data_IF_031662583704
#
_entry.id   IF_031662583704
#
_cell.length_a   1.000
_cell.length_b   1.000
_cell.length_c   1.000
_cell.angle_alpha   90.00
_cell.angle_beta   90.00
_cell.angle_gamma   90.00
#
_symmetry.space_group_name_H-M   'P 1'
#
loop_
_entity.id
_entity.type
_entity.pdbx_description
1 polymer ?
#
# COMPACT_ATOMS: atom_id res chain seq x y z
N UNK A 1 -1.58 65.67 45.88
CA UNK A 1 -0.35 64.82 45.86
C UNK A 1 -0.32 63.97 44.84
N UNK A 2 0.33 64.59 44.03
CA UNK A 2 1.79 63.92 43.33
C UNK A 2 2.01 62.94 42.57
N UNK A 3 2.42 63.60 41.03
CA UNK A 3 3.08 63.70 40.43
C UNK A 3 4.16 62.41 40.08
N UNK A 4 4.17 61.91 39.18
CA UNK A 4 5.91 61.98 38.15
C UNK A 4 5.39 61.59 37.18
N UNK A 5 6.10 62.90 36.34
CA UNK A 5 6.57 63.18 35.83
C UNK A 5 7.92 62.59 34.89
N UNK A 6 7.84 62.37 34.19
CA UNK A 6 9.13 61.66 33.06
C UNK A 6 8.94 60.60 32.88
N UNK A 7 8.70 60.27 31.51
CA UNK A 7 9.78 59.99 30.96
C UNK A 7 9.11 59.69 29.26
N UNK A 8 9.94 61.10 28.70
CA UNK A 8 9.62 60.84 26.84
C UNK A 8 9.97 58.96 26.43
N UNK A 9 9.42 58.71 25.24
CA UNK A 9 10.31 57.36 24.62
C UNK A 9 10.38 58.46 24.12
N UNK A 10 11.79 59.10 23.34
CA UNK A 10 12.68 59.51 22.19
C UNK A 10 12.25 58.39 21.41
N UNK A 11 11.85 58.40 20.20
CA UNK A 11 11.95 57.65 18.72
C UNK A 11 13.31 57.59 18.52
N UNK A 12 13.37 56.30 17.91
CA UNK A 12 15.14 55.85 17.65
C UNK A 12 15.17 56.80 16.20
N UNK A 13 16.56 57.78 16.31
CA UNK A 13 17.00 58.15 15.23
C UNK A 13 16.79 58.10 14.00
N UNK A 14 16.32 58.45 13.08
CA UNK A 14 16.62 58.45 11.66
C UNK A 14 17.99 57.78 10.97
N UNK A 15 18.49 57.30 10.31
CA UNK A 15 19.60 56.98 9.09
C UNK A 15 20.67 55.85 10.08
N UNK A 16 21.21 54.93 9.52
CA UNK A 16 21.91 54.40 8.62
C UNK A 16 21.47 53.40 7.44
N UNK A 17 22.04 53.76 6.31
CA UNK A 17 21.39 53.23 5.53
C UNK A 17 22.49 51.85 4.85
N UNK A 18 22.58 50.97 5.40
CA UNK A 18 23.47 49.64 5.55
C UNK A 18 22.17 48.32 5.39
N UNK A 19 22.33 47.87 4.48
CA UNK A 19 20.99 46.88 4.42
C UNK A 19 21.32 45.79 5.43
N UNK A 20 21.03 45.30 6.38
CA UNK A 20 21.02 44.45 7.38
C UNK A 20 20.14 43.20 6.55
N UNK A 21 20.77 42.07 6.30
CA UNK A 21 20.87 40.81 5.68
C UNK A 21 19.98 40.35 6.89
N UNK A 22 18.75 40.27 6.48
CA UNK A 22 17.48 38.76 6.43
C UNK A 22 18.11 37.56 6.85
N UNK A 23 18.65 37.10 8.31
CA UNK A 23 18.84 35.03 8.17
C UNK A 23 17.77 35.06 8.57
N UNK A 24 17.28 33.69 8.35
CA UNK A 24 16.37 32.84 7.96
C UNK A 24 17.16 31.12 7.67
N UNK A 25 16.62 30.42 8.34
CA UNK A 25 16.38 28.88 8.53
C UNK A 25 15.33 28.31 7.49
N UNK A 26 15.99 27.30 6.70
CA UNK A 26 16.05 26.84 5.36
C UNK A 26 15.17 25.78 5.22
N UNK A 27 15.14 24.78 6.52
CA UNK A 27 14.34 24.22 7.12
C UNK A 27 12.81 24.47 8.02
N UNK A 28 12.79 25.66 8.61
CA UNK A 28 11.96 26.01 9.31
C UNK A 28 10.83 27.11 8.84
N UNK A 29 11.81 28.10 7.68
CA UNK A 29 11.15 28.97 6.99
C UNK A 29 10.32 30.09 7.85
N UNK A 30 10.26 30.04 8.69
CA UNK A 30 10.05 31.31 9.53
C UNK A 30 10.88 32.89 9.97
N UNK A 31 10.68 33.54 9.45
CA UNK A 31 11.26 34.98 10.15
C UNK A 31 11.16 35.99 11.06
N UNK A 32 12.37 35.96 11.89
CA UNK A 32 12.42 36.85 12.87
C UNK A 32 12.15 36.47 14.41
N UNK A 33 12.92 35.73 15.21
CA UNK A 33 13.09 36.11 16.85
C UNK A 33 13.32 35.00 17.48
N UNK A 34 13.50 34.06 16.54
CA UNK A 34 14.17 32.71 17.52
C UNK A 34 15.35 31.84 16.95
N UNK A 35 16.50 32.73 17.78
CA UNK A 35 17.96 32.05 17.39
C UNK A 35 18.82 32.30 18.71
N UNK A 36 19.87 31.78 18.79
CA UNK A 36 20.56 31.12 20.43
C UNK A 36 21.42 32.69 19.98
N UNK A 37 21.43 33.03 21.37
CA UNK A 37 22.06 33.80 21.67
C UNK A 37 23.58 34.65 20.92
N UNK A 38 24.15 33.65 20.33
CA UNK A 38 25.30 33.97 19.25
C UNK A 38 24.69 34.25 18.24
N UNK A 39 23.50 34.12 17.47
CA UNK A 39 22.72 34.45 16.33
C UNK A 39 23.22 33.94 15.25
N UNK A 40 23.50 32.52 15.20
CA UNK A 40 24.05 32.05 14.12
C UNK A 40 23.23 30.87 13.79
N UNK A 41 22.44 30.26 14.61
CA UNK A 41 21.75 29.09 14.77
C UNK A 41 20.14 29.13 15.01
N UNK A 42 18.87 27.95 14.12
CA UNK A 42 18.24 27.78 14.76
C UNK A 42 17.81 27.62 16.13
N UNK A 43 16.73 28.48 17.05
CA UNK A 43 16.71 27.70 18.07
C UNK A 43 15.49 26.49 17.87
N UNK A 44 15.09 26.66 17.06
CA UNK A 44 14.12 24.99 16.87
C UNK A 44 14.75 23.68 16.55
N UNK A 45 15.30 24.00 15.54
CA UNK A 45 16.04 22.73 14.68
C UNK A 45 17.99 22.26 14.82
N UNK A 46 18.06 23.85 15.90
CA UNK A 46 19.78 23.91 15.53
C UNK A 46 20.62 23.59 14.52
N UNK A 47 19.81 24.47 13.37
CA UNK A 47 20.72 24.35 11.97
C UNK A 47 21.30 25.77 11.85
N UNK A 48 22.13 26.03 10.94
CA UNK A 48 22.48 27.01 10.93
C UNK A 48 22.45 28.45 10.17
N UNK A 49 22.11 29.40 9.95
CA UNK A 49 21.43 30.31 9.41
C UNK A 49 21.84 31.19 8.37
N UNK A 50 20.82 31.48 7.24
CA UNK A 50 21.16 31.65 6.04
C UNK A 50 20.65 32.93 5.94
N UNK A 51 21.67 33.99 4.59
CA UNK A 51 21.65 35.34 4.34
C UNK A 51 20.34 35.42 3.28
N UNK A 52 19.45 36.03 3.34
CA UNK A 52 18.43 36.41 2.30
C UNK A 52 19.18 37.05 1.14
N UNK A 53 19.50 37.18 -0.14
CA UNK A 53 19.73 38.35 -1.16
C UNK A 53 18.79 38.65 -1.83
N UNK A 54 18.84 40.04 -1.47
CA UNK A 54 17.55 40.49 -1.91
C UNK A 54 18.06 41.01 -3.65
N UNK A 55 17.37 40.34 -4.79
CA UNK A 55 17.74 41.02 -6.22
C UNK A 55 16.70 42.03 -6.41
N UNK A 56 17.74 43.84 -6.47
CA UNK A 56 16.88 44.90 -6.93
C UNK A 56 16.53 44.86 -8.81
N UNK A 57 15.74 44.63 -8.90
CA UNK A 57 15.39 45.41 -10.42
C UNK A 57 15.33 46.23 -10.64
N UNK A 58 16.49 46.62 -11.63
CA UNK A 58 16.63 48.05 -11.81
C UNK A 58 15.85 48.53 -13.46
N UNK A 59 15.49 50.06 -13.06
CA UNK A 59 14.06 50.43 -13.94
C UNK A 59 14.44 50.29 -15.63
N UNK A 60 13.26 50.10 -15.96
CA UNK A 60 12.74 51.09 -16.88
C UNK A 60 11.53 50.71 -17.76
N UNK A 61 10.30 51.26 -17.59
CA UNK A 61 9.28 51.01 -17.75
C UNK A 61 8.90 51.67 -19.18
N UNK A 62 8.57 51.16 -20.05
CA UNK A 62 7.72 51.74 -20.85
C UNK A 62 6.47 50.74 -20.83
N UNK A 63 5.24 51.26 -21.07
CA UNK A 63 4.33 51.06 -21.33
C UNK A 63 4.29 49.68 -22.58
N UNK A 64 3.96 48.34 -22.10
CA UNK A 64 3.41 47.82 -23.26
C UNK A 64 2.26 46.85 -23.09
N UNK A 65 0.96 47.24 -23.34
CA UNK A 65 -0.15 46.39 -23.26
C UNK A 65 0.13 45.04 -23.23
N UNK A 66 -1.04 44.03 -22.50
CA UNK A 66 -0.92 42.85 -22.11
C UNK A 66 -1.90 42.41 -23.40
N UNK A 67 -0.90 41.45 -23.80
CA UNK A 67 -1.24 40.29 -25.27
C UNK A 67 -0.88 39.37 -24.62
N UNK A 68 -2.49 38.29 -23.84
CA UNK A 68 -2.47 36.68 -23.46
C UNK A 68 -2.24 35.57 -24.66
N UNK A 69 -1.38 36.54 -25.31
CA UNK A 69 -0.84 35.32 -26.25
C UNK A 69 0.66 34.93 -25.54
N UNK A 70 1.31 36.26 -25.18
CA UNK A 70 2.61 36.15 -24.13
C UNK A 70 2.62 35.43 -22.84
N UNK A 71 1.40 35.05 -21.85
CA UNK A 71 1.40 34.46 -21.10
C UNK A 71 1.59 32.65 -21.02
N UNK A 72 0.89 32.12 -22.20
CA UNK A 72 1.30 31.33 -22.45
C UNK A 72 2.71 30.05 -22.52
N UNK A 73 3.50 30.95 -23.91
CA UNK A 73 4.37 31.18 -23.81
C UNK A 73 5.97 31.06 -22.80
N UNK A 74 5.51 32.21 -21.97
CA UNK A 74 5.84 32.74 -20.56
C UNK A 74 5.73 31.08 -19.64
N UNK A 75 4.95 30.73 -19.87
CA UNK A 75 4.51 29.86 -18.74
C UNK A 75 5.10 28.09 -19.02
N UNK A 76 5.41 28.13 -20.90
CA UNK A 76 5.74 26.92 -21.60
C UNK A 76 7.06 26.86 -21.09
N UNK A 77 8.26 28.11 -21.30
CA UNK A 77 9.56 28.66 -20.92
C UNK A 77 9.69 28.02 -19.36
N UNK A 78 8.75 28.28 -18.48
CA UNK A 78 8.84 28.50 -17.03
C UNK A 78 8.77 26.87 -17.06
N UNK A 79 7.90 25.90 -17.42
CA UNK A 79 7.58 24.62 -17.45
C UNK A 79 9.40 23.99 -17.92
N UNK A 80 9.24 24.52 -19.17
CA UNK A 80 10.71 23.88 -19.82
C UNK A 80 11.82 23.78 -18.73
N UNK A 81 12.00 25.43 -18.53
CA UNK A 81 13.06 25.60 -16.86
C UNK A 81 13.06 24.72 -16.05
N UNK A 82 11.94 24.38 -15.37
CA UNK A 82 11.68 23.81 -14.52
C UNK A 82 11.61 22.43 -14.41
N UNK A 83 11.62 21.80 -15.89
CA UNK A 83 12.13 20.61 -16.06
C UNK A 83 13.77 20.30 -16.55
N UNK A 84 13.98 21.33 -17.05
CA UNK A 84 15.67 21.70 -17.19
C UNK A 84 16.48 21.69 -16.05
N UNK A 85 16.00 22.40 -15.01
CA UNK A 85 16.51 22.09 -13.46
C UNK A 85 16.31 21.22 -12.95
N UNK A 86 15.34 20.00 -12.57
CA UNK A 86 14.59 19.01 -12.50
C UNK A 86 15.79 17.76 -13.34
N UNK A 87 15.90 18.43 -14.31
CA UNK A 87 17.15 17.71 -15.31
C UNK A 87 18.53 17.83 -14.93
N UNK A 88 18.73 19.32 -14.83
CA UNK A 88 21.04 19.27 -14.03
C UNK A 88 21.11 19.04 -13.35
N UNK A 89 20.64 18.25 -12.29
CA UNK A 89 20.77 17.73 -10.79
C UNK A 89 21.79 16.38 -10.95
N UNK A 90 21.73 15.80 -11.88
CA UNK A 90 22.37 14.70 -12.16
C UNK A 90 23.88 14.64 -12.42
N UNK A 91 24.50 14.88 -11.75
CA UNK A 91 25.97 14.72 -11.97
C UNK A 91 26.29 14.05 -10.78
N UNK A 92 26.12 13.19 -10.59
CA UNK A 92 26.58 11.74 -9.48
C UNK A 92 26.12 10.65 -9.94
N UNK A 93 27.21 9.90 -10.07
CA UNK A 93 27.40 8.24 -10.96
C UNK A 93 26.50 7.28 -10.40
N UNK A 94 25.34 6.84 -11.72
CA UNK A 94 24.26 5.71 -11.47
C UNK A 94 23.02 5.80 -10.90
N UNK A 95 21.99 6.89 -10.65
CA UNK A 95 20.99 6.55 -10.63
C UNK A 95 20.22 6.30 -11.76
N UNK A 96 20.08 4.80 -11.68
CA UNK A 96 19.03 3.70 -12.52
C UNK A 96 17.67 4.42 -13.34
N UNK A 97 18.45 5.14 -14.20
CA UNK A 97 17.30 5.26 -15.51
C UNK A 97 16.15 4.00 -15.72
N UNK A 98 14.51 4.51 -15.07
CA UNK A 98 13.35 3.53 -14.96
C UNK A 98 13.29 2.39 -16.46
N UNK A 99 14.30 1.57 -15.75
CA UNK A 99 14.58 0.64 -17.53
C UNK A 99 12.81 0.02 -18.06
N UNK A 100 12.33 -0.04 -18.78
CA UNK A 100 11.22 -0.67 -19.33
C UNK A 100 11.81 -2.46 -18.62
N UNK A 101 10.42 -3.13 -18.34
CA UNK A 101 10.81 -4.55 -18.07
C UNK A 101 11.26 -5.26 -19.23
N UNK A 102 11.73 -6.21 -19.08
CA UNK A 102 11.53 -6.93 -20.81
C UNK A 102 10.55 -7.43 -21.38
N UNK A 103 10.66 -7.66 -22.73
CA UNK A 103 9.22 -8.29 -23.31
C UNK A 103 8.97 -9.61 -22.58
N UNK A 104 9.70 -10.28 -22.13
CA UNK A 104 9.55 -11.74 -21.71
C UNK A 104 9.08 -11.90 -20.59
N UNK A 105 9.68 -11.08 -19.42
CA UNK A 105 9.58 -10.44 -17.92
C UNK A 105 7.72 -9.96 -17.90
N UNK A 106 7.34 -9.40 -19.08
CA UNK A 106 5.88 -9.18 -18.65
C UNK A 106 5.12 -10.02 -19.79
N UNK A 107 5.45 -10.60 -20.61
CA UNK A 107 4.92 -11.82 -20.99
C UNK A 107 4.97 -13.28 -20.14
N UNK A 108 5.32 -13.38 -19.24
CA UNK A 108 5.73 -14.36 -17.85
C UNK A 108 4.55 -13.74 -16.71
N UNK A 109 4.63 -12.81 -16.66
CA UNK A 109 3.81 -12.08 -15.80
C UNK A 109 2.35 -13.30 -15.82
N UNK A 110 1.61 -13.43 -17.18
CA UNK A 110 0.56 -13.93 -17.54
C UNK A 110 -0.32 -12.67 -16.92
N UNK A 111 -1.82 -13.57 -17.21
CA UNK A 111 -3.06 -12.47 -16.99
C UNK A 111 -4.22 -13.58 -16.56
N UNK A 112 -5.08 -13.05 -15.78
CA UNK A 112 -6.15 -13.84 -15.39
C UNK A 112 -7.04 -13.32 -15.65
N UNK A 113 -8.56 -13.76 -15.90
CA UNK A 113 -9.84 -13.03 -15.48
C UNK A 113 -10.17 -13.02 -13.97
N UNK A 114 -10.23 -11.54 -13.55
CA UNK A 114 -10.72 -11.51 -12.23
C UNK A 114 -11.91 -12.42 -11.31
N UNK A 115 -11.57 -12.70 -10.42
CA UNK A 115 -12.31 -13.76 -10.02
C UNK A 115 -13.12 -12.71 -8.82
N UNK A 116 -13.98 -13.89 -7.50
CA UNK A 116 -14.41 -13.26 -6.33
C UNK A 116 -13.45 -12.77 -5.46
N UNK A 117 -11.97 -13.31 -4.97
CA UNK A 117 -11.25 -13.54 -4.22
C UNK A 117 -10.50 -12.50 -5.04
N UNK A 118 -10.42 -11.57 -6.24
CA UNK A 118 -9.16 -10.55 -6.74
C UNK A 118 -10.29 -9.27 -6.32
N UNK A 119 -11.49 -9.57 -6.33
CA UNK A 119 -12.19 -8.13 -6.65
C UNK A 119 -12.89 -7.88 -5.10
N UNK A 120 -12.59 -8.37 -3.87
CA UNK A 120 -13.18 -8.69 -2.97
C UNK A 120 -11.96 -8.33 -1.61
N UNK A 121 -12.36 -7.59 -1.18
CA UNK A 121 -12.02 -7.64 0.38
C UNK A 121 -12.81 -8.05 1.32
N UNK A 122 -12.29 -9.24 2.31
CA UNK A 122 -12.84 -9.94 3.03
C UNK A 122 -12.25 -9.51 4.82
N UNK A 123 -13.26 -9.07 5.64
CA UNK A 123 -12.59 -8.32 6.60
C UNK A 123 -13.14 -9.27 8.03
N UNK A 124 -12.21 -10.17 8.83
CA UNK A 124 -12.87 -11.03 10.24
C UNK A 124 -12.37 -10.10 11.43
N UNK A 125 -13.52 -9.47 12.09
CA UNK A 125 -13.49 -8.75 13.07
C UNK A 125 -14.01 -9.26 14.49
N UNK A 126 -13.57 -9.45 15.28
CA UNK A 126 -14.13 -10.22 16.59
C UNK A 126 -13.88 -9.67 17.54
N UNK A 127 -15.49 -9.52 18.59
CA UNK A 127 -15.89 -8.75 19.38
C UNK A 127 -14.68 -8.79 20.54
N UNK A 128 -14.21 -7.34 21.10
CA UNK A 128 -13.28 -7.26 22.01
C UNK A 128 -11.78 -7.58 21.57
N UNK A 129 -11.37 -7.85 20.39
CA UNK A 129 -10.17 -7.83 19.73
C UNK A 129 -10.55 -6.52 19.49
N UNK A 130 -9.05 -5.37 18.41
CA UNK A 130 -8.82 -4.10 18.30
C UNK A 130 -8.55 -4.62 17.09
N UNK A 131 -9.38 -4.29 15.57
CA UNK A 131 -9.09 -4.34 14.47
C UNK A 131 -9.24 -5.18 13.87
N UNK A 132 -8.67 -5.78 12.47
CA UNK A 132 -9.40 -6.66 11.60
C UNK A 132 -8.37 -7.46 11.08
N UNK A 133 -9.05 -8.75 10.98
CA UNK A 133 -8.27 -9.59 10.56
C UNK A 133 -8.54 -10.08 8.51
N UNK A 134 -7.69 -10.03 7.44
CA UNK A 134 -8.00 -9.94 6.31
C UNK A 134 -8.33 -11.61 6.19
N UNK A 135 -9.52 -11.97 4.97
CA UNK A 135 -9.11 -13.26 4.85
C UNK A 135 -9.72 -13.31 3.45
N UNK A 136 -9.08 -14.51 2.89
CA UNK A 136 -9.45 -14.44 0.85
C UNK A 136 -10.87 -15.50 0.85
N UNK A 137 -11.93 -15.14 0.04
CA UNK A 137 -12.82 -15.79 0.00
C UNK A 137 -12.68 -16.71 -1.40
N UNK A 138 -13.38 -17.91 -1.01
CA UNK A 138 -13.42 -18.96 -1.84
C UNK A 138 -14.08 -18.33 -3.12
N UNK A 139 -13.66 -19.05 -4.43
CA UNK A 139 -14.53 -19.20 -5.68
C UNK A 139 -15.64 -19.81 -5.75
N UNK A 140 -16.11 -20.19 -4.51
CA UNK A 140 -17.07 -21.38 -4.49
C UNK A 140 -18.06 -21.12 -3.49
N UNK A 141 -19.65 -21.07 -3.34
CA UNK A 141 -20.39 -21.09 -2.60
C UNK A 141 -20.77 -19.18 -2.26
N UNK A 142 -21.82 -18.92 -1.73
CA UNK A 142 -21.58 -17.30 -1.46
C UNK A 142 -20.37 -16.54 -1.18
N UNK A 143 -20.48 -15.02 -1.55
CA UNK A 143 -19.57 -14.41 -0.57
C UNK A 143 -20.21 -13.10 -0.17
N UNK A 144 -21.08 -13.54 1.58
CA UNK A 144 -21.58 -12.75 2.20
C UNK A 144 -21.26 -12.39 3.02
N UNK A 145 -21.42 -10.95 4.01
CA UNK A 145 -21.75 -10.78 5.50
C UNK A 145 -21.85 -11.55 6.15
N UNK A 146 -21.40 -11.75 7.17
CA UNK A 146 -21.73 -12.13 8.41
C UNK A 146 -21.60 -11.80 9.40
N UNK A 147 -22.80 -11.04 10.28
CA UNK A 147 -22.59 -10.11 11.52
C UNK A 147 -23.57 -11.04 12.61
N UNK A 148 -22.17 -10.64 14.15
CA UNK A 148 -22.24 -11.20 14.85
C UNK A 148 -22.54 -12.86 15.33
N UNK A 149 -22.07 -13.28 14.08
CA UNK A 149 -22.10 -14.78 14.70
C UNK A 149 -20.70 -15.55 15.26
N UNK A 150 -21.33 -16.10 16.69
CA UNK A 150 -20.71 -17.19 17.51
C UNK A 150 -19.30 -18.09 16.52
N UNK A 151 -18.74 -18.10 16.80
CA UNK A 151 -17.14 -18.85 16.30
C UNK A 151 -16.87 -20.38 16.95
N UNK A 152 -16.78 -21.34 16.30
CA UNK A 152 -16.47 -22.56 16.88
C UNK A 152 -14.82 -23.73 16.42
N UNK A 153 -14.19 -23.82 16.73
CA UNK A 153 -13.44 -24.74 16.52
C UNK A 153 -13.63 -26.03 16.07
N UNK A 154 -13.65 -26.42 14.87
CA UNK A 154 -14.35 -27.67 14.18
C UNK A 154 -13.39 -29.06 15.30
N UNK A 155 -13.84 -30.33 15.71
CA UNK A 155 -13.35 -31.19 16.13
C UNK A 155 -13.45 -32.42 15.32
N UNK A 156 -12.69 -33.12 14.48
CA UNK A 156 -11.12 -32.92 14.24
C UNK A 156 -10.90 -31.91 13.37
N UNK A 157 -10.19 -31.00 13.94
CA UNK A 157 -9.74 -29.15 13.71
C UNK A 157 -9.75 -29.37 12.40
N UNK A 158 -8.98 -30.32 11.61
CA UNK A 158 -9.05 -30.63 9.71
C UNK A 158 -10.56 -30.48 9.63
N UNK A 159 -11.43 -30.86 9.92
CA UNK A 159 -12.67 -31.38 9.85
C UNK A 159 -13.18 -32.27 8.10
N UNK A 160 -12.10 -33.26 8.29
CA UNK A 160 -11.91 -34.32 7.56
C UNK A 160 -12.58 -35.39 7.40
N UNK A 161 -13.16 -34.96 8.87
CA UNK A 161 -13.89 -36.80 9.51
C UNK A 161 -15.13 -36.32 9.97
N UNK A 162 -16.26 -36.70 10.39
CA UNK A 162 -17.41 -35.83 11.22
C UNK A 162 -17.03 -35.56 11.98
N UNK A 163 -18.07 -34.35 12.60
CA UNK A 163 -17.57 -33.21 13.66
C UNK A 163 -18.12 -34.56 15.16
N UNK A 164 -17.31 -34.39 16.07
CA UNK A 164 -17.45 -34.91 17.45
C UNK A 164 -18.17 -33.65 18.04
N UNK A 165 -17.85 -32.61 17.93
CA UNK A 165 -18.71 -31.19 18.24
C UNK A 165 -20.30 -30.86 17.17
N UNK A 166 -20.61 -31.72 16.45
CA UNK A 166 -21.41 -31.47 15.54
C UNK A 166 -22.55 -30.77 15.99
N UNK A 167 -22.78 -30.70 17.37
CA UNK A 167 -24.44 -30.68 17.74
C UNK A 167 -24.10 -28.80 18.36
N UNK A 168 -22.87 -28.57 18.48
CA UNK A 168 -22.60 -27.02 18.65
C UNK A 168 -22.33 -26.08 17.55
N UNK A 169 -22.48 -27.01 16.41
CA UNK A 169 -22.09 -26.52 15.26
C UNK A 169 -23.22 -25.69 14.51
N UNK A 170 -24.45 -26.14 14.93
CA UNK A 170 -25.81 -24.73 13.92
C UNK A 170 -25.24 -23.60 14.71
N UNK A 171 -25.89 -22.89 13.33
CA UNK A 171 -26.08 -21.29 13.40
C UNK A 171 -24.23 -20.95 13.91
N UNK A 172 -23.70 -21.17 13.61
CA UNK A 172 -22.08 -20.73 14.21
C UNK A 172 -21.15 -20.54 12.88
N UNK A 173 -20.11 -20.24 12.50
CA UNK A 173 -18.88 -19.80 12.51
C UNK A 173 -17.45 -21.11 12.61
N UNK A 174 -17.59 -21.92 11.72
CA UNK A 174 -16.75 -22.76 11.79
C UNK A 174 -15.12 -22.62 11.28
N UNK A 175 -14.08 -22.65 12.30
CA UNK A 175 -13.13 -22.80 12.40
C UNK A 175 -12.27 -23.77 12.42
N UNK A 176 -11.06 -23.89 11.00
CA UNK A 176 -11.16 -25.15 10.79
C UNK A 176 -9.52 -25.20 9.95
N UNK A 177 -8.82 -26.24 9.84
CA UNK A 177 -7.41 -25.60 9.48
C UNK A 177 -6.99 -26.96 7.98
N UNK A 178 -6.43 -26.21 6.73
CA UNK A 178 -5.86 -26.74 5.70
C UNK A 178 -5.48 -27.76 5.44
N UNK A 179 -5.83 -29.05 5.17
CA UNK A 179 -5.40 -30.40 5.24
C UNK A 179 -6.46 -31.42 5.05
N UNK A 180 -6.25 -32.91 4.91
CA UNK A 180 -6.97 -33.82 5.42
C UNK A 180 -7.97 -34.34 3.68
N UNK A 181 -9.20 -33.29 3.48
CA UNK A 181 -9.63 -33.25 2.23
C UNK A 181 -9.91 -32.14 1.71
N UNK A 182 -10.76 -31.98 0.30
CA UNK A 182 -10.63 -31.03 -0.62
C UNK A 182 -11.66 -29.27 0.49
N UNK A 183 -11.41 -28.32 -0.03
CA UNK A 183 -12.15 -27.67 0.76
C UNK A 183 -13.21 -27.39 0.61
N UNK A 184 -14.22 -27.78 -1.07
CA UNK A 184 -15.93 -28.03 -0.62
C UNK A 184 -16.40 -29.07 0.03
N UNK A 185 -15.65 -29.99 -0.11
CA UNK A 185 -15.96 -31.40 1.06
C UNK A 185 -15.66 -30.94 2.61
N UNK A 186 -14.86 -29.97 2.81
CA UNK A 186 -14.72 -29.44 4.32
C UNK A 186 -16.28 -28.83 4.69
N UNK A 187 -16.56 -27.35 3.81
CA UNK A 187 -17.62 -27.00 3.70
C UNK A 187 -18.82 -27.47 3.58
N UNK A 188 -19.23 -28.23 2.96
CA UNK A 188 -20.44 -29.23 3.05
C UNK A 188 -20.40 -29.97 4.35
N UNK A 189 -19.01 -30.36 4.75
CA UNK A 189 -19.56 -31.25 6.09
C UNK A 189 -20.10 -30.16 7.03
N UNK A 190 -19.17 -28.73 6.82
CA UNK A 190 -19.75 -27.66 8.00
C UNK A 190 -21.25 -27.47 8.13
N UNK A 191 -21.59 -27.58 6.55
CA UNK A 191 -22.62 -27.04 5.79
C UNK A 191 -24.06 -28.00 6.60
N UNK A 192 -23.27 -29.39 6.88
CA UNK A 192 -24.59 -30.80 7.09
C UNK A 192 -24.51 -30.69 8.48
N UNK A 193 -23.78 -30.02 9.09
CA UNK A 193 -23.44 -29.30 10.41
C UNK A 193 -24.57 -27.85 11.28
N UNK A 194 -24.88 -27.78 9.97
CA UNK A 194 -25.81 -26.19 10.78
C UNK A 194 -24.98 -24.87 10.43
N UNK A 195 -23.59 -24.86 9.93
CA UNK A 195 -22.62 -23.73 10.17
C UNK A 195 -23.36 -23.38 8.93
N UNK A 196 -22.97 -21.73 9.38
CA UNK A 196 -23.59 -20.88 8.50
C UNK A 196 -22.48 -19.82 8.17
N UNK A 197 -20.68 -20.47 8.10
CA UNK A 197 -19.87 -20.10 7.14
C UNK A 197 -18.65 -20.92 7.85
N UNK A 198 -17.58 -20.64 7.18
CA UNK A 198 -16.67 -21.47 6.91
C UNK A 198 -14.96 -20.70 7.32
N UNK A 199 -14.55 -20.60 8.08
CA UNK A 199 -13.08 -20.44 8.13
C UNK A 199 -11.88 -21.07 7.88
N UNK A 200 -11.16 -21.09 7.37
CA UNK A 200 -10.08 -22.24 6.61
C UNK A 200 -8.50 -21.43 7.43
N UNK A 201 -7.98 -22.07 7.97
CA UNK A 201 -7.09 -21.42 8.78
C UNK A 201 -5.66 -22.32 7.48
N UNK A 202 -4.98 -21.41 6.91
CA UNK A 202 -3.89 -21.95 6.31
C UNK A 202 -2.63 -22.23 6.71
N UNK A 203 -1.76 -23.49 6.54
CA UNK A 203 -0.82 -24.09 6.87
C UNK A 203 0.67 -23.51 6.78
N UNK A 204 0.70 -23.10 6.03
CA UNK A 204 2.08 -22.31 4.89
C UNK A 204 1.73 -20.25 5.63
N UNK A 205 3.44 -19.95 5.46
CA UNK A 205 3.26 -19.08 6.03
C UNK A 205 3.81 -18.20 4.42
N UNK A 206 2.71 -18.15 4.14
CA UNK A 206 2.43 -17.12 2.81
C UNK A 206 0.96 -17.00 2.58
N UNK A 207 0.97 -15.58 1.94
CA UNK A 207 -0.40 -14.34 1.84
C UNK A 207 -1.60 -15.98 1.12
N UNK A 208 -2.77 -15.89 1.32
CA UNK A 208 -3.92 -16.57 1.57
C UNK A 208 -4.23 -16.49 0.34
N UNK A 209 -4.49 -17.90 -0.21
CA UNK A 209 -4.56 -17.68 -2.09
C UNK A 209 -6.48 -17.96 -1.64
N UNK A 210 -6.68 -17.98 -3.10
CA UNK A 210 -8.37 -18.20 -3.25
C UNK A 210 -8.15 -19.63 -3.46
N UNK A 211 -9.31 -20.55 -2.48
CA UNK A 211 -9.56 -21.70 -2.79
C UNK A 211 -10.98 -22.11 -3.60
N UNK A 212 -10.01 -22.84 -4.85
CA UNK A 212 -11.13 -22.92 -5.72
C UNK A 212 -11.57 -24.69 -5.88
N UNK A 213 -12.21 -24.97 -6.19
CA UNK A 213 -12.70 -26.21 -6.43
C UNK A 213 -12.06 -27.14 -8.09
N UNK A 214 -11.40 -27.91 -8.09
CA UNK A 214 -10.93 -28.62 -8.69
C UNK A 214 -11.85 -30.12 -8.87
N UNK A 215 -12.48 -30.78 -7.92
CA UNK A 215 -13.27 -31.88 -8.45
C UNK A 215 -14.61 -31.64 -8.43
N UNK A 216 -15.32 -30.33 -8.56
CA UNK A 216 -16.36 -30.03 -8.59
C UNK A 216 -17.63 -30.64 -7.88
N UNK A 217 -16.86 -30.29 -6.39
CA UNK A 217 -17.77 -31.07 -5.47
C UNK A 217 -18.62 -29.84 -5.21
N UNK A 218 -17.99 -28.39 -5.27
CA UNK A 218 -18.33 -27.20 -4.87
C UNK A 218 -20.16 -27.25 -4.79
N UNK A 219 -20.68 -27.43 -6.04
CA UNK A 219 -21.92 -26.98 -6.59
C UNK A 219 -23.09 -27.37 -5.56
N UNK A 220 -22.84 -27.80 -4.01
CA UNK A 220 -23.83 -28.16 -3.00
C UNK A 220 -23.36 -26.94 -2.13
N UNK A 221 -22.41 -26.66 -2.31
CA UNK A 221 -22.06 -25.57 -1.28
C UNK A 221 -23.17 -23.83 -1.15
N UNK A 222 -23.81 -23.75 -0.41
CA UNK A 222 -24.64 -22.91 0.01
C UNK A 222 -24.29 -21.52 0.95
N UNK A 223 -23.15 -21.96 1.73
CA UNK A 223 -22.60 -21.27 2.87
C UNK A 223 -21.09 -20.53 2.77
N UNK A 224 -21.01 -19.62 3.25
CA UNK A 224 -19.69 -18.90 2.59
C UNK A 224 -18.55 -19.18 3.50
N UNK A 225 -17.55 -19.26 2.53
CA UNK A 225 -16.18 -19.81 3.27
C UNK A 225 -15.22 -18.86 2.53
N UNK A 226 -14.11 -18.60 3.83
CA UNK A 226 -12.77 -17.76 3.42
C UNK A 226 -11.82 -18.51 4.21
N UNK A 227 -10.61 -18.03 3.47
CA UNK A 227 -9.04 -18.39 4.28
C UNK A 227 -8.48 -17.45 4.70
N UNK A 228 -8.07 -17.91 5.93
CA UNK A 228 -7.18 -17.03 6.74
C UNK A 228 -5.45 -17.27 6.86
N UNK A 229 -4.95 -16.52 7.15
CA UNK A 229 -3.09 -16.98 7.34
C UNK A 229 -2.98 -17.27 7.90
N UNK A 230 -2.23 -18.31 7.72
CA UNK A 230 -1.61 -19.37 9.32
C UNK A 230 -1.26 -18.84 10.64
N UNK A 231 -0.38 -17.19 10.21
CA UNK A 231 -0.12 -15.87 11.37
C UNK A 231 -2.05 -15.93 12.43
N UNK A 232 -2.64 -15.20 11.47
CA UNK A 232 -3.49 -14.70 12.45
C UNK A 232 -4.55 -15.51 12.81
N UNK A 233 -4.46 -16.94 12.17
CA UNK A 233 -5.33 -18.36 12.62
C UNK A 233 -4.58 -18.65 13.55
N UNK A 234 -3.71 -19.20 13.55
CA UNK A 234 -3.15 -19.45 15.10
C UNK A 234 -3.38 -18.95 16.25
N UNK A 235 -3.18 -17.36 16.18
CA UNK A 235 -3.90 -16.51 17.29
C UNK A 235 -4.72 -16.69 17.68
N UNK A 236 -6.05 -16.84 16.24
CA UNK A 236 -7.11 -17.05 17.15
C UNK A 236 -8.03 -18.00 17.40
N UNK A 237 -7.24 -19.08 16.89
CA UNK A 237 -7.67 -20.11 17.28
C UNK A 237 -7.00 -20.41 19.01
N UNK A 238 -5.95 -20.38 19.17
CA UNK A 238 -5.18 -19.61 20.70
C UNK A 238 -6.17 -18.74 21.73
N UNK A 239 -6.91 -17.85 21.06
CA UNK A 239 -8.37 -16.98 22.07
C UNK A 239 -9.30 -17.78 21.87
N UNK A 240 -9.49 -18.40 20.88
CA UNK A 240 -10.63 -19.10 21.40
C UNK A 240 -10.73 -20.45 22.44
N UNK A 241 -9.51 -20.92 22.31
CA UNK A 241 -9.63 -22.00 23.84
C UNK A 241 -9.30 -21.08 24.54
N UNK A 242 -8.70 -20.28 25.00
CA UNK A 242 -8.90 -19.61 26.45
C UNK A 242 -10.25 -19.28 26.73
N UNK A 243 -10.64 -18.80 25.45
CA UNK A 243 -12.40 -18.32 26.02
C UNK A 243 -13.56 -19.54 25.61
N UNK A 244 -13.21 -20.50 26.07
CA UNK A 244 -13.71 -21.38 25.50
C UNK A 244 -15.43 -22.05 26.45
N UNK A 245 -14.82 -20.91 27.91
CA UNK A 245 -16.31 -20.74 28.59
C UNK A 245 -17.65 -19.59 28.11
N UNK A 246 -17.01 -18.90 27.13
CA UNK A 246 -17.59 -17.74 26.65
C UNK A 246 -18.03 -17.52 25.58
N UNK A 247 -19.20 -17.55 24.93
CA UNK A 247 -19.26 -17.35 23.38
C UNK A 247 -18.45 -15.85 22.61
N UNK A 248 -17.62 -16.85 21.54
CA UNK A 248 -17.10 -15.50 20.79
C UNK A 248 -17.46 -15.17 19.75
N UNK A 249 -18.06 -14.21 19.63
CA UNK A 249 -19.01 -13.94 18.54
C UNK A 249 -17.72 -12.95 17.54
N UNK A 250 -17.95 -13.25 16.23
CA UNK A 250 -17.21 -12.90 15.19
C UNK A 250 -18.15 -11.67 13.88
N UNK A 251 -17.70 -10.81 13.57
CA UNK A 251 -18.50 -10.20 12.35
C UNK A 251 -16.97 -10.17 11.07
N UNK A 252 -18.01 -11.10 9.87
CA UNK A 252 -16.90 -10.79 9.03
C UNK A 252 -18.10 -9.78 7.37
N UNK A 253 -16.93 -9.10 7.73
CA UNK A 253 -17.52 -8.28 6.64
C UNK A 253 -16.89 -8.15 4.81
N UNK A 254 -17.83 -8.23 4.01
CA UNK A 254 -17.21 -8.33 2.63
C UNK A 254 -17.75 -7.21 1.99
N UNK A 255 -16.52 -6.35 1.62
CA UNK A 255 -16.37 -5.06 0.63
C UNK A 255 -16.23 -5.38 -0.53
N UNK A 256 -17.09 -5.53 -1.53
CA UNK A 256 -17.08 -5.42 -3.22
C UNK A 256 -16.55 -4.99 -3.82
N UNK A 257 -16.32 -3.40 -3.09
CA UNK A 257 -15.72 -2.04 -3.96
C UNK A 257 -14.12 -1.92 -3.67
N UNK A 258 -13.94 -2.84 -2.49
CA UNK A 258 -12.37 -2.52 -1.92
C UNK A 258 -11.40 -2.57 -2.71
N UNK A 259 -11.30 -3.20 -4.26
CA UNK A 259 -10.29 -3.37 -5.26
C UNK A 259 -10.59 -2.81 -6.24
N UNK A 260 -9.53 -1.82 -6.35
CA UNK A 260 -9.31 -0.65 -7.67
C UNK A 260 -8.13 -0.81 -8.08
N UNK A 261 -7.73 -0.72 -9.42
CA UNK A 261 -6.36 -0.48 -9.40
C UNK A 261 -5.97 1.19 -9.77
N UNK A 262 -4.68 0.32 -8.72
CA UNK A 262 -3.94 2.26 -8.30
C UNK A 262 -3.53 2.84 -9.44
N UNK A 263 -3.84 2.30 -10.52
CA UNK A 263 -2.80 2.97 -12.10
C UNK A 263 -4.11 4.03 -12.66
N UNK A 264 -5.22 3.60 -13.05
CA UNK A 264 -6.51 4.34 -13.34
C UNK A 264 -7.38 4.86 -12.60
N UNK A 265 -7.58 4.08 -11.04
CA UNK A 265 -8.27 4.42 -10.37
C UNK A 265 -9.91 3.56 -10.27
N UNK A 266 -9.83 2.67 -11.44
CA UNK A 266 -11.12 1.87 -11.60
C UNK A 266 -10.95 0.64 -10.96
N UNK A 267 -12.46 0.33 -10.39
CA UNK A 267 -12.85 -1.23 -10.22
C UNK A 267 -12.35 -2.49 -11.04
N UNK A 268 -11.45 -3.36 -10.38
CA UNK A 268 -11.07 -4.64 -11.05
C UNK A 268 -12.25 -5.52 -10.84
N UNK A 269 -13.24 -5.52 -11.91
CA UNK A 269 -15.26 -6.30 -11.56
C UNK A 269 -14.16 -7.83 -11.99
N UNK A 270 -15.17 -8.12 -11.39
CA UNK A 270 -15.44 -9.99 -12.04
C UNK A 270 -15.09 -10.18 -13.66
N UNK A 271 -14.61 -10.51 -14.03
CA UNK A 271 -14.36 -11.18 -15.48
C UNK A 271 -13.15 -10.58 -15.96
N UNK A 272 -12.87 -9.23 -15.69
CA UNK A 272 -11.53 -8.16 -16.11
C UNK A 272 -10.69 -8.99 -16.15
N UNK A 273 -9.77 -8.53 -17.18
CA UNK A 273 -8.38 -9.07 -17.47
C UNK A 273 -7.49 -8.62 -16.54
N UNK A 274 -7.02 -8.83 -15.55
CA UNK A 274 -6.01 -8.42 -14.56
C UNK A 274 -4.58 -9.22 -14.44
N UNK A 275 -3.36 -8.96 -14.01
CA UNK A 275 -2.27 -9.03 -13.70
C UNK A 275 -1.77 -9.20 -12.76
N UNK A 276 -1.34 -10.16 -11.86
CA UNK A 276 -0.48 -9.90 -10.44
C UNK A 276 1.13 -9.94 -10.60
N UNK A 277 1.70 -8.94 -9.98
CA UNK A 277 2.80 -8.88 -9.68
C UNK A 277 3.32 -9.89 -9.13
N UNK A 278 4.98 -10.17 -8.71
CA UNK A 278 5.11 -11.03 -8.35
C UNK A 278 5.26 -11.03 -6.51
N UNK A 279 5.44 -9.46 -6.27
CA UNK A 279 5.06 -9.22 -5.21
C UNK A 279 3.28 -9.46 -4.69
N UNK A 280 2.50 -9.87 -5.32
CA UNK A 280 1.12 -10.13 -5.31
C UNK A 280 0.15 -8.94 -5.64
N UNK A 281 0.53 -8.33 -5.84
CA UNK A 281 -0.41 -6.45 -6.41
C UNK A 281 -1.01 -6.97 -7.81
N UNK A 282 -1.90 -6.95 -7.93
CA UNK A 282 -3.47 -6.83 -8.56
C UNK A 282 -3.06 -5.71 -9.74
N UNK A 283 -3.40 -5.35 -10.96
CA UNK A 283 -3.81 -4.52 -11.87
C UNK A 283 -4.37 -5.06 -12.85
N UNK A 284 -5.26 -4.07 -13.80
CA UNK A 284 -5.88 -4.21 -14.93
C UNK A 284 -4.86 -4.35 -15.72
N UNK A 285 -4.90 -6.01 -16.32
CA UNK A 285 -3.66 -6.20 -17.06
C UNK A 285 -3.23 -5.14 -18.51
N UNK A 286 -4.22 -4.13 -18.87
CA UNK A 286 -3.51 -2.93 -20.03
C UNK A 286 -2.62 -1.90 -19.23
N UNK A 287 -3.33 -1.45 -18.14
CA UNK A 287 -2.94 -0.76 -16.90
C UNK A 287 -1.14 -1.03 -16.79
N UNK A 288 -0.86 -2.08 -16.27
CA UNK A 288 0.48 -2.52 -15.31
C UNK A 288 1.40 -2.87 -17.00
N UNK A 289 0.69 -3.07 -17.97
CA UNK A 289 1.57 -3.40 -19.32
C UNK A 289 2.40 -1.79 -19.79
N UNK A 290 1.01 -1.09 -20.28
CA UNK A 290 1.53 0.32 -20.30
C UNK A 290 2.56 1.18 -19.07
N UNK A 291 2.78 0.60 -17.87
CA UNK A 291 3.38 1.00 -16.48
C UNK A 291 4.74 0.25 -16.86
N UNK A 292 4.71 -0.53 -17.32
CA UNK A 292 5.64 -1.78 -17.43
C UNK A 292 6.61 -1.12 -18.83
N UNK A 293 6.02 -0.81 -19.62
CA UNK A 293 6.82 -0.31 -20.63
C UNK A 293 7.70 1.25 -20.10
N UNK A 294 7.23 1.62 -19.11
CA UNK A 294 8.28 3.15 -18.74
C UNK A 294 9.37 2.79 -17.68
N UNK A 295 8.70 1.92 -16.77
CA UNK A 295 9.57 0.89 -15.53
C UNK A 295 9.97 -0.40 -15.49
N UNK A 296 9.97 -0.94 -14.61
CA UNK A 296 10.19 -2.61 -14.39
C UNK A 296 9.89 -2.90 -12.57
N UNK A 297 9.24 -2.04 -12.30
CA UNK A 297 8.59 -2.10 -11.14
C UNK A 297 7.16 -1.78 -10.95
N UNK A 298 6.74 -2.45 -9.74
CA UNK A 298 5.29 -2.90 -9.11
C UNK A 298 5.13 -0.96 -8.25
N UNK A 299 3.65 -0.60 -9.31
CA UNK A 299 3.31 0.73 -8.60
C UNK A 299 3.06 1.05 -7.10
N UNK A 300 2.62 -0.47 -6.01
CA UNK A 300 2.41 0.02 -4.77
C UNK A 300 4.23 -0.05 -4.27
N UNK A 301 4.57 -1.26 -4.40
CA UNK A 301 5.68 -1.66 -3.57
C UNK A 301 7.05 -1.65 -3.99
N UNK A 302 7.44 -1.13 -5.72
CA UNK A 302 8.05 -1.03 -6.26
C UNK A 302 9.20 -2.02 -6.74
N UNK A 303 8.50 -3.34 -6.37
CA UNK A 303 9.23 -4.85 -6.59
C UNK A 303 9.39 -4.81 -7.97
N UNK A 304 10.79 -5.17 -8.14
CA UNK A 304 11.52 -5.32 -9.85
C UNK A 304 11.28 -6.70 -10.68
N UNK A 305 11.07 -6.42 -12.10
CA UNK A 305 11.11 -7.65 -12.16
C UNK A 305 12.66 -7.25 -13.56
N UNK A 306 12.44 -8.42 -14.06
CA UNK A 306 13.98 -7.74 -15.23
C UNK A 306 13.85 -6.97 -16.38
N UNK A 307 14.65 -5.95 -16.12
CA UNK A 307 14.80 -4.85 -17.06
C UNK A 307 15.58 -5.47 -18.48
N UNK A 308 15.07 -4.72 -19.74
CA UNK A 308 14.88 -5.02 -21.16
C UNK A 308 16.73 -4.37 -20.82
N UNK A 309 17.55 -5.41 -21.80
CA UNK A 309 18.81 -5.18 -21.72
C UNK A 309 19.36 -4.35 -23.19
N UNK A 310 19.95 -3.02 -22.68
CA UNK A 310 20.31 -1.80 -23.52
C UNK A 310 21.87 -2.29 -23.94
N UNK A 311 21.75 -2.50 -25.10
CA UNK A 311 23.18 -3.15 -25.82
C UNK A 311 23.65 -1.53 -26.01
N UNK A 312 24.84 -1.31 -24.91
CA UNK A 312 25.79 -0.86 -25.11
C UNK A 312 26.50 -1.34 -24.81
N UNK A 313 27.88 -1.77 -25.65
CA UNK A 313 29.44 -2.73 -25.79
C UNK A 313 30.14 -1.31 -24.37
N UNK A 314 30.03 -2.01 -23.32
CA UNK A 314 31.56 -1.64 -22.81
C UNK A 314 31.60 -2.90 -21.74
N UNK A 315 32.81 -3.55 -21.92
CA UNK A 315 33.49 -4.52 -20.57
C UNK A 315 33.92 -3.91 -19.58
N UNK A 316 32.72 -3.64 -18.38
CA UNK A 316 33.53 -2.91 -17.22
C UNK A 316 32.87 -4.16 -16.10
N UNK A 317 33.82 -5.13 -15.82
CA UNK A 317 33.33 -6.04 -14.49
C UNK A 317 32.97 -4.85 -13.56
N UNK A 318 31.78 -4.99 -12.83
CA UNK A 318 31.59 -4.59 -11.49
C UNK A 318 31.04 -5.57 -11.10
N UNK A 319 31.89 -6.72 -10.05
CA UNK A 319 31.33 -7.20 -8.95
C UNK A 319 30.98 -6.42 -7.81
N UNK A 320 29.58 -5.61 -7.86
CA UNK A 320 28.78 -5.47 -6.42
C UNK A 320 27.84 -5.17 -6.39
N UNK A 321 26.97 -6.14 -6.57
CA UNK A 321 25.29 -5.94 -6.64
C UNK A 321 24.64 -7.35 -6.29
N UNK A 322 25.83 -8.29 -5.43
CA UNK A 322 25.48 -9.37 -4.61
C UNK A 322 25.76 -9.28 -3.29
N UNK A 323 24.83 -8.86 -3.19
CA UNK A 323 24.41 -8.71 -1.43
C UNK A 323 22.94 -7.79 -1.06
N UNK A 324 21.72 -8.56 -1.34
CA UNK A 324 20.95 -8.12 -0.32
C UNK A 324 19.41 -9.19 -1.47
N UNK A 325 19.05 -10.26 -0.75
CA UNK A 325 18.17 -11.00 -1.04
C UNK A 325 17.94 -12.01 -2.40
N UNK A 326 19.18 -13.20 -2.22
CA UNK A 326 18.90 -14.01 -2.92
C UNK A 326 17.62 -14.97 -2.49
N UNK A 327 16.48 -14.77 -3.48
CA UNK A 327 15.53 -15.40 -3.59
C UNK A 327 15.35 -16.09 -4.91
N UNK A 328 15.42 -17.30 -4.50
CA UNK A 328 15.46 -18.25 -6.13
C UNK A 328 14.10 -18.05 -6.39
N UNK A 329 13.86 -17.85 -7.90
CA UNK A 329 12.65 -17.95 -8.19
C UNK A 329 12.36 -19.47 -8.62
N UNK A 330 13.67 -20.53 -8.41
CA UNK A 330 12.83 -21.63 -9.20
C UNK A 330 11.88 -22.72 -8.51
N UNK A 331 11.65 -22.12 -7.05
CA UNK A 331 10.93 -23.16 -6.19
C UNK A 331 9.18 -23.10 -6.40
N UNK A 332 9.02 -21.85 -7.26
CA UNK A 332 7.52 -21.77 -7.19
C UNK A 332 6.73 -22.78 -8.87
N UNK A 333 7.30 -23.45 -9.49
CA UNK A 333 6.62 -23.80 -10.52
C UNK A 333 7.19 -25.66 -10.53
N UNK A 334 7.03 -26.05 -9.39
CA UNK A 334 7.14 -27.29 -9.26
C UNK A 334 6.26 -27.87 -8.49
#
# INVERSE_FOLDING_TARGET
>A
MASFDDLAFTGPPATDNGTAAELFCRDCDEVAQTWTADGKRCLVCGCELERRQQTTAGQNATETQFNPATSVQELQAMVMRLLTEIGGGWNGADNGARRPASDEAVENLGSFAADQASTIEVAVAVRGIKGEVIAVPANFGPCESLSERSVIVAEPFDGANPFQNASEISGKVVVMIRGGCTFARKVLRAQAAGAVGVIIIQTANIWPYTMTDSTGESKDVSIPAFMMSAKHGKGFVEYLHDKSKEPVSADIVVRKDARECVICQVEMSIGMKVTRMPCQHLFHTACLREWLQIGNSCPICRVEIPAKRTTHSSSSTSQNAQQRGDFSWGEWFS
#
